data_IF_172185992294
#
_entry.id   IF_172185992294
#
_cell.length_a   1.000
_cell.length_b   1.000
_cell.length_c   1.000
_cell.angle_alpha   90.00
_cell.angle_beta   90.00
_cell.angle_gamma   90.00
#
_symmetry.space_group_name_H-M   'P 1'
#
loop_
_entity.id
_entity.type
_entity.pdbx_description
1 polymer ?
#
# COMPACT_ATOMS: atom_id res chain seq x y z
N UNK A 1 -26.72 12.56 -14.82
CA UNK A 1 -25.10 13.17 -13.91
C UNK A 1 -23.60 12.23 -14.29
N UNK A 2 -22.87 13.12 -14.51
CA UNK A 2 -21.51 12.32 -15.02
C UNK A 2 -20.77 11.63 -13.76
N UNK A 3 -20.25 10.77 -13.89
CA UNK A 3 -19.23 9.80 -13.02
C UNK A 3 -18.07 10.77 -12.65
N UNK A 4 -17.53 10.71 -11.62
CA UNK A 4 -16.66 11.72 -11.48
C UNK A 4 -15.24 10.87 -11.79
N UNK A 5 -14.05 11.33 -12.37
CA UNK A 5 -13.25 11.46 -13.02
C UNK A 5 -12.31 10.08 -12.73
N UNK A 6 -12.13 9.65 -10.84
CA UNK A 6 -11.49 9.19 -10.47
C UNK A 6 -11.63 7.77 -10.54
N UNK A 7 -12.98 7.52 -10.53
CA UNK A 7 -14.15 6.36 -10.83
C UNK A 7 -14.00 5.84 -12.48
N UNK A 8 -13.67 6.82 -13.40
CA UNK A 8 -13.81 6.65 -14.37
C UNK A 8 -12.36 6.47 -14.85
N UNK A 9 -11.47 6.83 -14.68
CA UNK A 9 -9.88 6.51 -15.23
C UNK A 9 -9.31 5.06 -13.97
N UNK A 10 -9.96 4.84 -13.00
CA UNK A 10 -9.59 3.77 -12.24
C UNK A 10 -8.91 2.85 -12.70
N UNK A 11 -8.81 2.51 -13.64
CA UNK A 11 -7.79 0.76 -14.07
C UNK A 11 -7.02 1.55 -14.74
N UNK A 12 -6.98 2.65 -15.62
CA UNK A 12 -5.62 3.50 -16.00
C UNK A 12 -4.73 4.33 -15.10
N UNK A 13 -5.59 4.61 -14.11
CA UNK A 13 -4.29 5.08 -12.92
C UNK A 13 -4.26 3.86 -12.07
N UNK A 14 -4.60 2.61 -11.77
CA UNK A 14 -3.79 1.50 -11.29
C UNK A 14 -3.20 1.20 -12.00
N UNK A 15 -3.20 0.68 -13.25
CA UNK A 15 -2.07 0.20 -14.28
C UNK A 15 -1.06 1.23 -14.73
N UNK A 16 -1.16 2.32 -14.50
CA UNK A 16 0.12 3.52 -13.78
C UNK A 16 0.77 3.39 -12.62
N UNK A 17 0.05 3.00 -11.77
CA UNK A 17 0.78 2.67 -9.64
C UNK A 17 1.10 1.84 -10.19
N UNK A 18 0.95 0.24 -10.87
CA UNK A 18 1.51 -1.09 -11.27
C UNK A 18 2.48 -0.76 -11.83
N UNK A 19 2.56 -0.44 -12.97
CA UNK A 19 3.70 0.17 -14.05
C UNK A 19 4.67 0.53 -12.99
N UNK A 20 4.56 1.97 -12.15
CA UNK A 20 5.48 3.07 -11.45
C UNK A 20 6.28 1.66 -10.24
N UNK A 21 5.29 1.46 -9.72
CA UNK A 21 5.80 0.08 -8.38
C UNK A 21 6.93 -0.91 -8.99
N UNK A 22 6.48 -1.38 -10.42
CA UNK A 22 7.42 -2.62 -11.07
C UNK A 22 8.75 -1.76 -11.21
N UNK A 23 8.64 -0.96 -11.95
CA UNK A 23 9.92 -0.42 -12.18
C UNK A 23 10.78 0.39 -11.52
N UNK A 24 10.36 0.98 -10.15
CA UNK A 24 11.09 1.38 -9.45
C UNK A 24 11.51 0.23 -8.30
N UNK A 25 11.17 -0.66 -8.17
CA UNK A 25 11.15 -2.26 -7.65
C UNK A 25 12.55 -2.72 -8.23
N UNK A 26 12.40 -2.78 -9.58
CA UNK A 26 13.33 -3.47 -10.75
C UNK A 26 12.76 -5.03 -10.92
N UNK A 27 11.47 -4.61 -10.93
CA UNK A 27 10.60 -6.04 -10.95
C UNK A 27 10.07 -7.17 -12.48
N UNK A 28 10.16 -7.87 -12.88
CA UNK A 28 10.11 -8.08 -14.11
C UNK A 28 8.34 -8.17 -15.02
N UNK A 29 7.55 -8.14 -13.78
CA UNK A 29 6.58 -8.08 -14.56
C UNK A 29 5.44 -7.40 -13.85
N UNK A 30 4.23 -7.05 -13.99
CA UNK A 30 3.33 -6.59 -13.21
C UNK A 30 2.56 -7.55 -12.09
N UNK A 31 2.59 -8.57 -12.56
CA UNK A 31 2.07 -9.69 -11.02
C UNK A 31 3.08 -9.84 -10.23
N UNK A 32 4.61 -9.59 -10.41
CA UNK A 32 5.20 -9.09 -9.21
C UNK A 32 5.14 -8.42 -8.40
N UNK A 33 4.77 -7.44 -8.86
CA UNK A 33 4.86 -5.63 -8.51
C UNK A 33 3.25 -5.31 -7.76
N UNK A 34 1.97 -6.56 -8.33
CA UNK A 34 0.93 -6.34 -7.93
C UNK A 34 0.98 -7.18 -6.40
N UNK A 35 1.42 -8.24 -6.41
CA UNK A 35 1.82 -9.76 -5.61
C UNK A 35 2.98 -8.62 -3.90
N UNK A 36 4.07 -7.59 -4.60
CA UNK A 36 4.41 -6.91 -3.41
C UNK A 36 3.62 -5.78 -2.92
N UNK A 37 2.94 -5.14 -3.59
CA UNK A 37 2.13 -3.95 -3.46
C UNK A 37 1.26 -4.82 -2.31
N UNK A 38 0.42 -6.00 -3.00
CA UNK A 38 -0.67 -6.48 -1.38
C UNK A 38 -0.16 -7.01 -0.61
N UNK A 39 0.93 -7.23 -0.49
CA UNK A 39 1.81 -7.50 0.45
C UNK A 39 2.21 -6.69 1.61
N UNK A 40 2.77 -5.35 0.84
CA UNK A 40 2.54 -4.00 1.72
C UNK A 40 1.71 -3.61 2.63
N UNK A 41 0.67 -3.51 1.52
CA UNK A 41 -0.79 -3.22 2.27
C UNK A 41 -1.37 -3.44 3.28
N UNK A 42 -1.22 -5.35 2.87
CA UNK A 42 -2.04 -5.97 4.33
C UNK A 42 -0.89 -5.99 5.42
N UNK A 43 0.34 -5.70 5.04
CA UNK A 43 1.40 -5.79 6.49
C UNK A 43 1.44 -4.21 6.73
N UNK A 44 0.99 -3.21 6.33
CA UNK A 44 0.36 -1.58 6.56
C UNK A 44 -1.24 -1.97 7.63
N UNK A 45 -2.20 -2.61 6.89
CA UNK A 45 -2.97 -2.77 7.55
C UNK A 45 -3.02 -3.45 8.77
N UNK A 46 -2.72 -4.07 8.92
CA UNK A 46 -2.69 -5.38 10.46
C UNK A 46 -1.85 -4.71 11.18
N UNK A 47 -1.38 -3.12 11.38
CA UNK A 47 -0.68 -2.27 12.15
C UNK A 47 -1.65 -1.07 12.70
N UNK A 48 -2.97 -1.13 11.83
CA UNK A 48 -3.92 -0.27 12.05
C UNK A 48 -5.33 -0.45 13.11
N UNK A 49 -5.76 -0.02 14.06
CA UNK A 49 -7.37 0.26 14.00
C UNK A 49 -8.07 0.25 12.75
N UNK A 50 -9.47 0.13 13.23
CA UNK A 50 -10.24 0.27 11.68
C UNK A 50 -10.52 1.50 11.39
N UNK A 51 -10.67 2.27 12.26
CA UNK A 51 -11.03 3.87 12.24
C UNK A 51 -9.63 4.47 11.69
N UNK A 52 -8.50 4.32 11.84
CA UNK A 52 -7.34 4.33 11.13
C UNK A 52 -7.09 3.59 9.65
N UNK A 53 -7.38 2.70 9.60
CA UNK A 53 -7.55 1.93 8.07
C UNK A 53 -8.45 2.68 7.45
N UNK A 54 -9.39 3.10 7.93
CA UNK A 54 -10.67 3.98 6.78
C UNK A 54 -10.13 5.25 7.07
N UNK A 55 -9.59 5.89 7.67
CA UNK A 55 -9.19 6.81 7.54
C UNK A 55 -7.56 7.06 6.14
N UNK A 56 -7.02 5.98 6.28
CA UNK A 56 -5.91 5.56 5.34
C UNK A 56 -6.65 5.48 4.01
N UNK A 57 -7.69 4.76 3.52
CA UNK A 57 -7.92 4.52 2.81
C UNK A 57 -8.88 5.45 1.98
N UNK A 58 -9.37 6.65 2.68
CA UNK A 58 -10.00 7.67 2.16
C UNK A 58 -8.96 8.38 1.40
N UNK A 59 -7.57 8.05 1.12
CA UNK A 59 -7.07 8.84 0.28
C UNK A 59 -6.45 8.23 -0.86
N UNK A 60 -6.41 6.79 -0.84
CA UNK A 60 -5.81 5.85 -1.74
C UNK A 60 -6.82 5.81 -2.74
N UNK A 61 -6.24 5.92 -3.98
CA UNK A 61 -6.91 5.75 -5.68
C UNK A 61 -8.13 4.88 -5.47
N UNK A 62 -9.04 4.40 -6.20
CA UNK A 62 -10.44 3.33 -6.27
C UNK A 62 -9.81 1.97 -6.00
N UNK A 63 -9.41 1.76 -7.06
CA UNK A 63 -8.78 0.37 -6.96
C UNK A 63 -7.66 -0.01 -5.68
N UNK A 64 -6.75 0.77 -5.19
CA UNK A 64 -6.16 0.47 -4.24
C UNK A 64 -6.38 0.26 -3.27
N UNK A 65 -7.17 1.38 -2.83
CA UNK A 65 -8.70 1.11 -1.72
C UNK A 65 -9.56 -0.22 -1.96
N UNK A 66 -9.64 -0.33 -2.43
CA UNK A 66 -10.68 -1.95 -2.78
C UNK A 66 -9.70 -2.94 -2.49
N UNK A 67 -8.40 -3.32 -3.05
CA UNK A 67 -7.21 -4.17 -2.37
C UNK A 67 -7.38 -3.94 -1.45
N UNK A 68 -7.23 -2.82 -0.61
CA UNK A 68 -6.71 -2.82 0.85
C UNK A 68 -7.54 -3.63 1.59
N UNK A 69 -8.72 -3.17 1.72
CA UNK A 69 -10.17 -3.93 2.45
C UNK A 69 -10.39 -4.85 2.18
N UNK A 70 -10.09 -5.61 0.89
CA UNK A 70 -10.13 -6.89 0.56
C UNK A 70 -9.78 -7.42 1.38
N UNK A 71 -10.70 -9.30 1.59
CA UNK A 71 -10.46 -9.89 2.72
C UNK A 71 -9.76 -9.78 4.25
N UNK A 72 -10.04 -8.70 4.90
CA UNK A 72 -10.02 -8.01 6.19
C UNK A 72 -10.75 -8.98 7.11
N UNK A 73 -9.92 -10.11 7.87
CA UNK A 73 -10.44 -10.60 8.90
C UNK A 73 -10.43 -9.60 10.23
N UNK A 74 -11.15 -9.00 10.61
CA UNK A 74 -11.33 -8.35 11.60
C UNK A 74 -11.25 -8.71 13.22
N UNK A 75 -11.34 -10.20 13.37
CA UNK A 75 -10.65 -10.89 14.67
C UNK A 75 -9.39 -10.67 14.80
N UNK A 76 -8.56 -10.64 13.61
CA UNK A 76 -7.04 -10.80 13.71
C UNK A 76 -6.51 -9.90 14.55
N UNK A 77 -5.92 -10.29 15.50
CA UNK A 77 -4.79 -8.91 16.48
C UNK A 77 -3.91 -7.96 15.64
N UNK A 78 -4.81 -6.65 15.83
CA UNK A 78 -3.77 -5.75 15.36
C UNK A 78 -2.07 -6.35 16.26
N UNK A 79 -1.04 -5.80 15.18
CA UNK A 79 0.63 -5.95 15.56
C UNK A 79 1.18 -4.55 15.51
N UNK A 80 2.07 -4.66 16.82
CA UNK A 80 2.34 -2.88 16.43
C UNK A 80 3.48 -2.83 15.33
N UNK A 81 3.81 -1.67 14.93
CA UNK A 81 4.96 -1.37 14.14
C UNK A 81 6.27 -1.63 15.22
N UNK A 82 6.92 -2.39 13.74
CA UNK A 82 8.48 -2.65 13.91
C UNK A 82 9.31 -2.00 13.26
N UNK A 83 10.73 -2.77 13.10
CA UNK A 83 12.17 -1.66 12.76
C UNK A 83 11.34 -2.24 10.94
N UNK A 84 11.88 -1.40 9.92
CA UNK A 84 11.60 -1.36 8.72
C UNK A 84 11.87 -2.59 8.06
N UNK A 85 13.27 -3.64 8.37
CA UNK A 85 13.63 -4.43 8.11
C UNK A 85 12.77 -5.74 8.75
N UNK A 86 12.28 -5.56 10.07
CA UNK A 86 11.69 -6.56 10.39
C UNK A 86 9.83 -6.67 9.00
N UNK A 87 9.32 -5.77 9.17
CA UNK A 87 7.95 -5.57 7.95
C UNK A 87 8.32 -5.94 6.77
N UNK A 88 9.51 -5.74 6.08
CA UNK A 88 10.44 -6.19 4.50
C UNK A 88 10.29 -7.51 5.16
N UNK A 89 10.66 -8.24 5.85
CA UNK A 89 10.54 -9.71 5.91
C UNK A 89 9.28 -10.19 6.09
N UNK A 90 8.02 -9.32 6.91
CA UNK A 90 6.68 -9.89 6.53
C UNK A 90 5.90 -9.73 5.39
N UNK A 91 6.78 -8.69 4.54
CA UNK A 91 6.04 -8.38 2.96
C UNK A 91 6.94 -9.91 2.75
N UNK A 92 8.18 -9.56 2.53
CA UNK A 92 8.36 -11.06 1.70
C UNK A 92 7.86 -12.65 2.05
N UNK A 93 7.20 -12.36 3.07
CA UNK A 93 6.82 -13.89 3.74
C UNK A 93 5.32 -14.04 3.53
N UNK A 94 4.83 -12.97 2.52
CA UNK A 94 3.49 -13.15 2.20
C UNK A 94 3.38 -14.35 0.73
N UNK A 95 2.59 -15.10 1.00
CA UNK A 95 2.04 -16.11 -0.07
C UNK A 95 3.36 -16.96 -0.32
N UNK A 96 4.33 -17.07 0.87
CA UNK A 96 5.43 -17.80 0.76
C UNK A 96 6.09 -17.52 -0.46
N UNK A 97 6.91 -18.76 -0.72
CA UNK A 97 7.77 -18.67 -2.13
C UNK A 97 7.30 -17.81 -3.62
N UNK A 98 6.09 -17.74 -3.65
CA UNK A 98 6.10 -16.58 -4.83
C UNK A 98 6.11 -15.14 -4.68
N UNK A 99 6.54 -14.87 -3.50
CA UNK A 99 6.63 -13.21 -3.51
C UNK A 99 8.21 -13.04 -3.61
N UNK A 100 8.64 -12.31 -4.52
CA UNK A 100 10.08 -11.68 -5.01
C UNK A 100 10.05 -11.01 -4.54
N UNK A 101 9.48 -9.57 -3.16
CA UNK A 101 9.69 -8.72 -3.04
C UNK A 101 11.25 -8.32 -2.95
N UNK A 102 12.04 -7.28 -3.50
CA UNK A 102 13.08 -7.12 -2.77
C UNK A 102 13.48 -6.16 -1.43
N UNK A 103 14.01 -6.16 -1.05
CA UNK A 103 14.38 -5.62 0.49
C UNK A 103 13.85 -4.02 0.80
N UNK A 104 14.21 -3.66 -0.58
CA UNK A 104 13.56 -2.14 -0.91
C UNK A 104 11.56 -2.02 -0.88
N UNK A 105 11.21 -3.37 -1.00
CA UNK A 105 9.64 -2.77 -1.43
C UNK A 105 8.61 -2.02 -0.62
N UNK A 106 9.15 -1.94 0.78
CA UNK A 106 7.93 -1.10 1.35
C UNK A 106 8.31 0.86 0.93
N UNK A 107 9.43 0.65 0.64
CA UNK A 107 10.24 2.24 0.08
C UNK A 107 9.79 2.21 -1.44
N UNK A 108 9.66 1.11 -2.18
CA UNK A 108 9.65 1.24 -3.58
C UNK A 108 7.69 1.01 -3.99
N UNK A 109 7.16 1.35 -3.03
CA UNK A 109 5.70 1.00 -2.94
C UNK A 109 5.18 2.23 -2.03
N UNK A 110 6.16 2.79 -1.33
CA UNK A 110 5.56 4.43 -0.87
C UNK A 110 5.60 5.16 -1.82
N UNK A 111 7.04 5.16 -2.35
CA UNK A 111 7.63 6.28 -3.91
C UNK A 111 6.36 6.01 -4.70
N UNK A 112 5.82 5.24 -5.33
CA UNK A 112 5.13 4.84 -6.11
C UNK A 112 3.89 5.11 -5.70
N UNK A 113 3.14 5.15 -4.47
CA UNK A 113 2.12 5.73 -4.18
C UNK A 113 2.14 6.95 -4.03
N UNK A 114 3.22 7.26 -3.86
CA UNK A 114 3.52 9.18 -3.77
C UNK A 114 3.66 9.83 -4.60
N UNK A 115 3.83 9.19 -6.17
CA UNK A 115 4.18 9.68 -7.27
C UNK A 115 2.60 9.55 -7.79
N UNK A 116 1.71 8.70 -7.43
CA UNK A 116 0.25 8.39 -8.30
C UNK A 116 -0.76 9.10 -7.02
N UNK A 117 -0.72 9.54 -6.40
CA UNK A 117 -1.55 10.18 -5.38
C UNK A 117 -1.60 11.51 -5.12
N UNK A 118 -2.13 12.63 -4.58
CA UNK A 118 -1.96 13.82 -3.94
C UNK A 118 -1.39 13.51 -2.63
N UNK A 119 0.11 13.65 -2.68
CA UNK A 119 0.94 13.90 -1.98
C UNK A 119 0.62 15.04 -0.39
N UNK A 120 -0.08 15.96 -0.65
CA UNK A 120 -0.31 16.84 0.93
C UNK A 120 -1.63 16.28 1.35
N UNK A 121 -2.61 15.65 0.65
CA UNK A 121 -3.61 14.44 1.14
C UNK A 121 -3.12 13.35 2.04
N UNK A 122 -1.85 13.17 1.35
CA UNK A 122 -1.40 11.62 1.98
C UNK A 122 -0.97 11.97 3.25
N UNK A 123 -0.18 12.60 3.35
CA UNK A 123 0.64 13.61 4.70
C UNK A 123 -0.32 14.13 5.38
N UNK A 124 -1.28 14.87 5.14
CA UNK A 124 -2.48 15.27 6.38
C UNK A 124 -2.71 14.36 6.80
N UNK A 125 -3.36 12.91 5.99
CA UNK A 125 -3.63 11.70 6.35
C UNK A 125 -2.82 11.07 7.47
N UNK A 126 -1.64 10.72 7.09
CA UNK A 126 -0.58 10.17 8.13
C UNK A 126 -0.41 10.54 8.66
N UNK A 127 -0.71 12.09 9.26
CA UNK A 127 -0.25 12.74 10.31
C UNK A 127 -1.14 12.69 11.32
N UNK A 128 -2.31 11.95 10.66
CA UNK A 128 -3.32 11.72 11.76
C UNK A 128 -3.61 9.96 12.29
N UNK A 129 -2.07 9.82 11.84
CA UNK A 129 -2.62 8.11 11.78
C UNK A 129 -0.69 7.82 13.18
N UNK A 130 -0.77 6.58 14.14
CA UNK A 130 0.35 6.77 14.80
C UNK A 130 1.99 6.49 13.74
N UNK A 131 2.87 7.12 14.53
CA UNK A 131 3.87 7.78 14.83
C UNK A 131 4.67 6.50 13.82
N UNK A 132 5.08 5.20 13.60
CA UNK A 132 5.13 4.48 12.88
C UNK A 132 4.29 4.18 11.44
N UNK A 133 3.16 4.96 11.43
CA UNK A 133 2.40 5.12 10.16
C UNK A 133 2.83 5.72 8.93
N UNK A 134 3.48 6.80 10.19
CA UNK A 134 4.24 8.20 8.87
C UNK A 134 5.85 7.44 8.70
N UNK A 135 6.12 6.88 9.46
CA UNK A 135 7.89 6.30 9.58
C UNK A 135 7.65 5.26 8.42
N UNK A 136 6.54 4.13 7.97
CA UNK A 136 6.49 3.23 7.05
C UNK A 136 6.24 3.79 5.69
N UNK A 137 4.85 4.74 5.51
CA UNK A 137 4.98 5.68 4.36
C UNK A 137 6.26 6.72 4.18
N UNK A 138 7.43 6.56 4.48
CA UNK A 138 8.63 7.12 4.19
C UNK A 138 9.06 6.57 3.05
N UNK A 139 9.37 7.15 1.61
CA UNK A 139 10.16 6.69 1.09
C UNK A 139 11.51 6.73 1.01
#
# INVERSE_FOLDING_TARGET
>A
MTIPMEYRQASADFDRFILDARDTAGLQTTNQAYTMMQAVLETFRRRLDISEALLFASVLPPVLRAIFVADWDLEEPTVPFSGRVAMTREVQGFRGNHNVSPDSAIADVAAALRRNVDEVRLDRVLSRLPQGAVDFWRA
#
